data_IF_611165743657
#
_entry.id   IF_611165743657
#
_cell.length_a   1.000
_cell.length_b   1.000
_cell.length_c   1.000
_cell.angle_alpha   90.00
_cell.angle_beta   90.00
_cell.angle_gamma   90.00
#
_symmetry.space_group_name_H-M   'P 1'
#
loop_
_entity.id
_entity.type
_entity.pdbx_description
1 polymer ?
#
# COMPACT_ATOMS: atom_id res chain seq x y z
N UNK A 1 75.31 12.42 10.64
CA UNK A 1 74.52 11.24 10.00
C UNK A 1 72.86 11.60 10.37
N UNK A 2 72.02 11.67 9.52
CA UNK A 2 70.82 12.14 10.24
C UNK A 2 69.97 11.21 9.71
N UNK A 3 69.33 10.28 10.34
CA UNK A 3 68.51 8.97 9.65
C UNK A 3 67.13 9.42 10.24
N UNK A 4 66.57 9.44 9.07
CA UNK A 4 65.27 9.56 8.11
C UNK A 4 64.35 8.39 8.27
N UNK A 5 63.25 8.39 9.42
CA UNK A 5 62.84 7.25 9.27
C UNK A 5 61.76 7.60 8.85
N UNK A 6 61.36 6.45 7.73
CA UNK A 6 60.09 6.72 6.69
C UNK A 6 59.09 5.80 6.97
N UNK A 7 58.02 6.45 7.68
CA UNK A 7 56.96 5.71 8.02
C UNK A 7 55.68 5.53 7.29
N UNK A 8 56.06 4.40 6.96
CA UNK A 8 54.98 4.28 5.54
C UNK A 8 53.37 3.53 6.48
N UNK A 9 52.80 4.77 6.51
CA UNK A 9 51.40 4.83 6.74
C UNK A 9 50.37 3.61 5.97
N UNK A 10 50.31 2.60 5.89
CA UNK A 10 49.59 1.92 5.04
C UNK A 10 47.89 1.78 5.25
N UNK A 11 47.34 2.59 4.17
CA UNK A 11 45.80 3.19 4.52
C UNK A 11 45.05 2.03 3.88
N UNK A 12 44.90 1.00 4.98
CA UNK A 12 44.08 0.00 4.64
C UNK A 12 42.24 0.45 4.55
N UNK A 13 42.25 0.93 2.97
CA UNK A 13 40.75 1.11 2.75
C UNK A 13 40.13 -0.41 3.11
N UNK A 14 39.37 -0.37 4.19
CA UNK A 14 38.05 -1.16 4.19
C UNK A 14 37.08 -0.81 3.82
N UNK A 15 37.28 -1.39 2.24
CA UNK A 15 36.03 -1.62 1.31
C UNK A 15 34.98 -2.58 2.10
N UNK A 16 34.15 -1.76 2.88
CA UNK A 16 32.76 -2.34 2.85
C UNK A 16 32.41 -2.85 1.63
N UNK A 17 33.07 -4.25 1.20
CA UNK A 17 31.31 -4.65 0.46
C UNK A 17 30.18 -5.25 1.02
N UNK A 18 29.44 -4.29 -0.04
CA UNK A 18 28.14 -3.82 1.03
C UNK A 18 27.60 -5.42 -0.20
N UNK A 19 27.59 -6.66 0.97
CA UNK A 19 26.85 -7.59 0.66
C UNK A 19 25.35 -7.75 0.63
N UNK A 20 25.14 -6.55 -0.69
CA UNK A 20 23.69 -7.38 -0.91
C UNK A 20 23.49 -8.72 -0.60
N UNK A 21 22.68 -9.19 -0.01
CA UNK A 21 22.56 -10.38 0.06
C UNK A 21 21.55 -10.60 -1.10
N UNK A 22 21.82 -11.00 -2.26
CA UNK A 22 20.99 -11.15 -2.93
C UNK A 22 19.86 -12.74 -2.34
N UNK A 23 18.87 -11.75 -1.45
CA UNK A 23 18.05 -12.52 -0.68
C UNK A 23 16.62 -12.42 -2.18
N UNK A 24 17.20 -14.28 -2.61
CA UNK A 24 15.88 -14.51 -3.96
C UNK A 24 14.96 -14.84 -3.33
N UNK A 25 14.06 -12.96 -3.39
CA UNK A 25 12.70 -13.06 -3.50
C UNK A 25 11.89 -13.87 -3.66
N UNK A 26 11.68 -15.36 -3.05
CA UNK A 26 11.01 -16.62 -3.45
C UNK A 26 9.52 -16.06 -4.00
N UNK A 27 9.16 -16.36 -4.66
CA UNK A 27 8.04 -16.17 -6.00
C UNK A 27 6.47 -17.69 -5.14
N UNK A 28 5.85 -17.25 -4.52
CA UNK A 28 4.80 -17.95 -3.97
C UNK A 28 3.66 -17.91 -4.50
N UNK A 29 2.67 -19.11 -4.50
CA UNK A 29 1.15 -19.13 -4.73
C UNK A 29 1.11 -18.79 -6.42
N UNK A 30 -0.24 -18.49 -6.66
CA UNK A 30 -0.78 -18.23 -7.62
C UNK A 30 -1.31 -16.81 -7.71
N UNK A 31 -0.87 -16.32 -8.86
CA UNK A 31 -2.29 -15.07 -9.20
C UNK A 31 -3.25 -15.12 -10.57
N UNK A 32 -4.39 -14.30 -10.22
CA UNK A 32 -4.77 -14.49 -11.58
C UNK A 32 -4.54 -15.14 -12.74
N UNK A 33 -3.61 -14.65 -13.60
CA UNK A 33 -3.17 -15.88 -14.49
C UNK A 33 -2.64 -16.52 -14.45
N UNK A 34 -2.35 -17.70 -15.34
CA UNK A 34 -1.40 -18.83 -15.63
C UNK A 34 -0.08 -18.89 -15.78
N UNK A 35 0.48 -18.73 -15.04
CA UNK A 35 2.23 -19.07 -14.55
C UNK A 35 2.43 -17.50 -14.06
N UNK A 36 1.47 -16.85 -13.55
CA UNK A 36 1.87 -15.89 -12.53
C UNK A 36 2.16 -16.01 -11.17
N UNK A 37 2.97 -15.94 -10.36
CA UNK A 37 3.37 -16.15 -8.59
C UNK A 37 3.42 -14.93 -8.02
N UNK A 38 3.00 -14.86 -6.79
CA UNK A 38 3.17 -13.27 -5.77
C UNK A 38 4.62 -13.21 -5.14
N UNK A 39 4.80 -12.36 -5.58
CA UNK A 39 6.15 -11.76 -4.52
C UNK A 39 6.19 -10.65 -3.78
N UNK A 40 7.01 -10.26 -2.31
CA UNK A 40 6.60 -9.34 -2.00
C UNK A 40 7.08 -7.75 -2.74
N UNK A 41 6.12 -7.07 -2.42
CA UNK A 41 6.46 -5.53 -3.18
C UNK A 41 7.11 -4.59 -2.76
N UNK A 42 7.15 -3.12 -3.00
CA UNK A 42 7.97 -2.34 -2.38
C UNK A 42 7.62 -1.75 -1.18
N UNK A 43 8.68 -0.97 -0.55
CA UNK A 43 8.71 -0.34 0.69
C UNK A 43 7.61 1.38 0.10
N UNK A 44 8.33 1.23 -0.88
CA UNK A 44 7.62 3.06 -1.86
C UNK A 44 5.83 2.68 -2.31
N UNK A 45 5.70 1.53 -2.26
CA UNK A 45 4.21 1.24 -2.60
C UNK A 45 3.85 1.34 -1.38
N UNK A 46 4.16 0.54 0.28
CA UNK A 46 3.43 0.92 1.59
C UNK A 46 3.41 2.29 1.61
N UNK A 47 4.46 2.87 0.95
CA UNK A 47 4.25 4.59 1.39
C UNK A 47 3.69 5.73 0.58
N UNK A 48 3.41 4.82 -0.49
CA UNK A 48 1.59 5.59 -1.57
C UNK A 48 0.84 4.97 -0.15
N UNK A 49 0.57 4.13 0.12
CA UNK A 49 -0.69 3.93 1.08
C UNK A 49 -0.74 4.19 2.31
N UNK A 50 0.80 4.58 3.10
CA UNK A 50 0.30 5.38 4.18
C UNK A 50 0.14 6.81 3.88
N UNK A 51 0.55 7.83 2.60
CA UNK A 51 -0.24 8.86 2.61
C UNK A 51 -1.79 9.04 2.06
N UNK A 52 -1.85 8.02 1.68
CA UNK A 52 -3.68 7.96 1.56
C UNK A 52 -4.22 7.96 2.88
N UNK A 53 -3.94 7.04 3.60
CA UNK A 53 -4.28 6.43 4.81
C UNK A 53 -4.36 7.99 5.87
N UNK A 54 -3.41 8.68 5.59
CA UNK A 54 -3.20 9.66 6.60
C UNK A 54 -4.34 11.04 5.83
N UNK A 55 -4.20 11.26 4.23
CA UNK A 55 -4.91 11.95 4.00
C UNK A 55 -6.26 12.11 4.29
N UNK A 56 -6.67 10.46 4.57
CA UNK A 56 -8.33 9.89 4.63
C UNK A 56 -8.73 10.27 5.81
N UNK A 57 -7.52 10.07 6.78
CA UNK A 57 -7.77 10.42 8.51
C UNK A 57 -7.67 11.70 9.29
N UNK A 58 -7.31 12.69 8.21
CA UNK A 58 -6.55 14.64 8.19
C UNK A 58 -8.16 14.67 7.51
N UNK A 59 -9.04 13.83 6.37
CA UNK A 59 -10.11 14.57 5.96
C UNK A 59 -9.63 15.72 5.19
N UNK A 60 -8.50 15.28 4.83
CA UNK A 60 -8.33 16.25 3.65
C UNK A 60 -8.44 15.47 2.17
N UNK A 61 -9.75 16.04 1.47
CA UNK A 61 -10.52 15.49 0.48
C UNK A 61 -9.59 15.71 -0.79
N UNK A 62 -9.51 17.04 -0.91
CA UNK A 62 -8.77 17.26 -1.89
C UNK A 62 -7.39 16.30 -2.60
N UNK A 63 -6.71 16.29 -1.41
CA UNK A 63 -4.89 15.55 -1.45
C UNK A 63 -5.62 13.80 -1.86
N UNK A 64 -6.98 13.53 -0.68
CA UNK A 64 -7.21 11.88 -1.21
C UNK A 64 -7.56 11.70 -2.63
N UNK A 65 -8.33 12.56 -3.27
CA UNK A 65 -8.85 12.53 -4.62
C UNK A 65 -7.56 12.67 -5.41
N UNK A 66 -6.67 13.03 -5.04
CA UNK A 66 -5.41 13.41 -6.10
C UNK A 66 -4.79 11.90 -5.84
N UNK A 67 -5.08 11.29 -5.10
CA UNK A 67 -4.32 9.71 -4.97
C UNK A 67 -4.96 9.13 -6.12
N UNK A 68 -5.96 8.97 -6.33
CA UNK A 68 -7.29 8.25 -7.07
C UNK A 68 -6.94 8.43 -8.88
N UNK A 69 -6.50 7.02 -9.46
CA UNK A 69 -6.61 7.40 -11.22
C UNK A 69 -8.02 7.85 -11.90
N UNK A 70 -7.88 8.69 -12.86
CA UNK A 70 -8.80 8.47 -13.65
C UNK A 70 -10.11 8.02 -14.38
N UNK A 71 -9.54 6.83 -13.90
CA UNK A 71 -9.91 5.65 -14.51
C UNK A 71 -9.87 4.58 -13.22
N UNK A 72 -10.11 4.36 -12.30
CA UNK A 72 -10.09 3.48 -11.03
C UNK A 72 -11.25 2.57 -11.01
N UNK A 73 -11.32 1.52 -10.29
CA UNK A 73 -12.34 0.43 -10.23
C UNK A 73 -12.22 0.23 -8.51
N UNK A 74 -12.92 1.24 -7.76
CA UNK A 74 -13.03 1.27 -6.43
C UNK A 74 -14.28 0.20 -5.84
N UNK A 75 -14.25 -0.50 -4.90
CA UNK A 75 -15.66 -0.87 -4.13
C UNK A 75 -15.52 -1.15 -2.95
N UNK A 76 -16.63 -0.06 -2.13
CA UNK A 76 -16.83 -0.14 -1.37
C UNK A 76 -17.70 -1.40 -0.37
N UNK A 77 -17.80 -2.02 1.09
CA UNK A 77 -18.16 -3.03 1.61
C UNK A 77 -19.55 -3.45 1.22
N UNK A 78 -20.01 -2.05 1.67
CA UNK A 78 -22.04 -1.78 1.15
C UNK A 78 -22.04 -2.12 -0.40
N UNK A 79 -21.20 -2.05 -1.31
CA UNK A 79 -20.99 -2.43 -2.82
C UNK A 79 -21.54 -1.08 -3.82
N UNK A 80 -21.57 0.42 -2.76
CA UNK A 80 -21.05 1.38 -3.66
C UNK A 80 -19.52 0.91 -4.44
N UNK A 81 -19.66 1.83 -5.74
CA UNK A 81 -18.35 2.18 -6.42
C UNK A 81 -18.10 3.48 -7.09
N UNK A 82 -16.78 3.31 -7.00
CA UNK A 82 -16.27 5.12 -7.79
C UNK A 82 -15.04 4.87 -8.61
N UNK A 83 -15.40 5.73 -9.67
CA UNK A 83 -14.11 5.24 -11.29
C UNK A 83 -13.11 6.28 -11.09
N UNK A 84 -13.41 7.40 -10.08
CA UNK A 84 -12.54 8.36 -9.85
C UNK A 84 -12.07 9.15 -8.78
N UNK A 85 -11.60 10.10 -8.58
CA UNK A 85 -10.80 10.51 -7.16
C UNK A 85 -12.37 11.78 -6.44
N UNK A 86 -13.10 11.80 -7.45
CA UNK A 86 -14.30 13.19 -7.10
C UNK A 86 -15.12 11.71 -6.69
N UNK A 87 -15.76 10.97 -7.13
CA UNK A 87 -16.86 10.07 -6.56
C UNK A 87 -16.61 9.28 -5.59
N UNK A 88 -15.44 8.81 -5.32
CA UNK A 88 -14.64 8.01 -4.23
C UNK A 88 -14.83 8.60 -3.24
N UNK A 89 -14.40 10.25 -3.16
CA UNK A 89 -14.16 11.52 -2.25
C UNK A 89 -15.73 11.97 -1.75
N UNK A 90 -16.83 11.53 -2.72
CA UNK A 90 -18.22 12.05 -2.57
C UNK A 90 -18.83 10.61 -1.49
N UNK A 91 -18.69 9.76 -1.82
CA UNK A 91 -19.11 8.49 -0.89
C UNK A 91 -18.53 8.13 0.25
N UNK A 92 -17.07 9.03 0.71
CA UNK A 92 -16.63 8.32 1.84
C UNK A 92 -16.76 9.81 2.87
N UNK A 93 -17.09 11.10 2.32
CA UNK A 93 -17.82 12.18 2.94
C UNK A 93 -19.16 11.84 3.36
N UNK A 94 -20.18 11.39 2.76
CA UNK A 94 -21.36 10.88 2.97
C UNK A 94 -21.40 9.82 4.24
N UNK A 95 -20.45 8.65 3.95
CA UNK A 95 -20.36 7.95 5.06
C UNK A 95 -19.99 9.02 6.60
N UNK A 96 -18.44 9.64 6.32
CA UNK A 96 -18.39 10.67 7.62
C UNK A 96 -19.63 11.51 7.91
N UNK A 97 -20.34 12.24 6.84
CA UNK A 97 -21.70 13.09 7.37
C UNK A 97 -22.43 11.92 8.12
N UNK A 98 -22.79 10.81 7.88
CA UNK A 98 -23.90 10.00 8.47
C UNK A 98 -23.03 9.58 10.07
N UNK A 99 -21.70 9.34 10.09
CA UNK A 99 -21.08 9.06 11.26
C UNK A 99 -21.29 10.19 12.05
N UNK A 100 -21.41 11.63 11.91
CA UNK A 100 -20.91 12.71 12.65
C UNK A 100 -22.50 12.48 12.99
N UNK A 101 -23.73 12.40 12.58
CA UNK A 101 -25.02 12.47 12.72
C UNK A 101 -25.16 10.99 13.88
N UNK A 102 -24.72 10.31 13.60
CA UNK A 102 -25.06 9.16 14.90
C UNK A 102 -24.32 8.91 16.01
N UNK A 103 -23.35 10.22 15.88
CA UNK A 103 -22.31 10.41 16.62
C UNK A 103 -21.39 9.42 17.14
N UNK A 104 -20.93 9.03 16.58
CA UNK A 104 -19.75 7.25 16.01
C UNK A 104 -18.31 8.07 15.27
N UNK A 105 -17.39 8.07 16.52
CA UNK A 105 -16.07 8.55 16.41
C UNK A 105 -15.67 7.94 14.90
N UNK A 106 -15.42 8.95 13.87
CA UNK A 106 -14.43 8.28 12.57
C UNK A 106 -13.42 8.61 13.06
N UNK A 107 -12.87 7.40 13.22
CA UNK A 107 -11.40 7.08 13.77
C UNK A 107 -11.47 5.39 13.92
N UNK A 108 -9.47 4.88 12.69
CA UNK A 108 -9.29 3.69 13.04
C UNK A 108 -7.91 3.96 13.34
N UNK A 109 -7.20 2.13 13.60
CA UNK A 109 -6.06 2.16 14.22
C UNK A 109 -5.52 1.12 12.92
N UNK A 110 -4.68 1.18 12.38
CA UNK A 110 -3.99 0.69 10.93
C UNK A 110 -3.63 -0.59 11.51
N UNK A 111 -3.41 -2.09 11.84
CA UNK A 111 -3.09 -3.17 12.57
C UNK A 111 -1.79 -3.48 12.23
N UNK A 112 -2.11 -3.63 10.57
CA UNK A 112 -0.44 -4.48 9.24
C UNK A 112 -1.20 -3.57 8.10
N UNK A 113 -0.20 -3.63 7.20
CA UNK A 113 0.10 -3.43 6.12
C UNK A 113 1.18 -3.92 5.38
N UNK A 114 1.34 -4.57 4.11
CA UNK A 114 2.09 -5.00 3.57
C UNK A 114 2.10 -5.22 2.14
N UNK A 115 2.76 -5.12 0.83
CA UNK A 115 2.56 -4.90 -0.48
C UNK A 115 3.13 -6.24 -1.02
N UNK A 116 2.43 -6.60 -2.03
CA UNK A 116 2.99 -7.69 -3.03
C UNK A 116 2.63 -7.54 -4.43
N UNK A 117 3.24 -7.91 -5.01
CA UNK A 117 3.17 -8.37 -6.66
C UNK A 117 3.17 -9.39 -7.19
N UNK A 118 2.59 -9.78 -8.73
CA UNK A 118 2.57 -10.95 -9.01
C UNK A 118 4.03 -10.44 -9.78
N UNK A 119 4.53 -11.67 -10.01
CA UNK A 119 5.68 -12.06 -10.88
C UNK A 119 5.32 -12.04 -12.42
N UNK A 120 5.93 -11.56 -13.25
CA UNK A 120 5.59 -11.04 -14.82
C UNK A 120 6.67 -12.11 -15.73
N UNK A 121 6.04 -13.22 -16.27
CA UNK A 121 6.87 -14.38 -16.66
C UNK A 121 7.68 -13.56 -18.36
N UNK A 122 8.46 -14.37 -18.56
CA UNK A 122 8.96 -13.31 -19.77
C UNK A 122 8.33 -13.69 -21.10
N UNK A 123 7.67 -13.01 -21.63
CA UNK A 123 6.75 -12.91 -23.06
C UNK A 123 5.34 -13.05 -22.65
N UNK A 124 5.39 -13.07 -21.43
CA UNK A 124 3.85 -12.30 -21.20
C UNK A 124 3.50 -10.73 -21.43
N UNK A 125 1.90 -10.93 -21.79
CA UNK A 125 1.15 -9.60 -21.88
C UNK A 125 0.29 -9.30 -20.75
N UNK A 126 1.07 -9.28 -19.19
CA UNK A 126 -0.24 -9.02 -18.54
C UNK A 126 -0.78 -7.20 -18.23
N UNK A 127 -0.68 -7.01 -18.85
CA UNK A 127 -1.16 -5.10 -19.16
C UNK A 127 -2.60 -4.68 -18.17
N UNK A 128 -3.23 -5.94 -17.79
CA UNK A 128 -4.53 -5.48 -16.47
C UNK A 128 -3.83 -6.04 -15.41
N UNK A 129 -2.86 -5.87 -15.11
CA UNK A 129 -2.45 -6.70 -13.55
C UNK A 129 -0.49 -6.28 -13.39
N UNK A 130 -0.79 -4.65 -13.53
CA UNK A 130 0.08 -3.61 -13.66
C UNK A 130 0.05 -3.33 -11.77
N UNK A 131 1.07 -2.67 -11.83
CA UNK A 131 1.67 -2.31 -10.32
C UNK A 131 1.37 -3.20 -8.99
N UNK A 132 1.57 -2.69 -8.14
CA UNK A 132 1.74 -3.37 -6.42
C UNK A 132 0.39 -3.53 -5.75
N UNK A 133 -0.03 -4.73 -5.14
CA UNK A 133 -1.02 -4.44 -3.91
C UNK A 133 -0.42 -4.28 -2.43
N UNK A 134 -1.20 -3.41 -1.73
CA UNK A 134 -0.99 -3.39 -0.85
C UNK A 134 -2.23 -4.25 -0.12
N UNK A 135 -1.96 -4.98 0.90
CA UNK A 135 -3.20 -5.53 2.16
C UNK A 135 -3.09 -4.94 3.08
N UNK A 136 -4.39 -4.24 3.37
CA UNK A 136 -3.94 -3.45 5.14
C UNK A 136 -4.94 -4.40 5.79
N UNK A 137 -5.09 -4.37 7.08
CA UNK A 137 -6.34 -4.25 8.03
C UNK A 137 -6.36 -3.61 9.33
N UNK A 138 -7.56 -2.60 9.79
CA UNK A 138 -7.86 -1.83 10.66
C UNK A 138 -8.60 -2.41 11.38
N UNK A 139 -8.51 -1.65 12.49
CA UNK A 139 -9.41 -1.45 13.51
C UNK A 139 -10.53 0.05 13.50
N UNK A 140 -11.50 -0.36 13.30
CA UNK A 140 -12.33 0.83 13.45
C UNK A 140 -13.17 0.86 14.94
N UNK A 141 -13.83 1.99 14.78
CA UNK A 141 -14.84 2.58 16.15
C UNK A 141 -16.10 1.38 15.65
N UNK A 142 -16.54 0.84 14.68
CA UNK A 142 -17.83 0.56 13.92
C UNK A 142 -17.72 -1.04 13.72
N UNK A 143 -16.51 -1.63 13.29
CA UNK A 143 -15.93 -2.85 12.70
C UNK A 143 -14.55 -2.59 12.64
N UNK A 144 -14.03 -4.39 11.89
CA UNK A 144 -12.78 -4.54 11.45
C UNK A 144 -12.95 -4.15 10.26
N UNK A 145 -12.24 -3.78 9.11
CA UNK A 145 -11.58 -3.57 7.64
C UNK A 145 -10.26 -4.50 7.42
N UNK A 146 -10.53 -4.84 6.23
CA UNK A 146 -9.74 -5.57 5.40
C UNK A 146 -9.69 -4.57 4.17
N UNK A 147 -8.65 -4.28 3.52
CA UNK A 147 -8.80 -3.75 2.41
C UNK A 147 -7.67 -4.11 1.25
N UNK A 148 -7.66 -4.15 0.41
CA UNK A 148 -6.65 -4.18 -1.28
C UNK A 148 -6.61 -2.84 -2.23
N UNK A 149 -5.60 -2.99 -2.28
CA UNK A 149 -5.14 -1.07 -2.85
C UNK A 149 -4.26 -1.64 -3.70
N UNK A 150 -4.63 -1.58 -5.06
CA UNK A 150 -3.58 -1.39 -6.30
C UNK A 150 -3.20 -0.20 -6.98
N UNK A 151 -1.85 -0.04 -6.57
CA UNK A 151 -1.48 1.06 -7.11
C UNK A 151 -0.14 1.27 -7.53
N UNK A 152 -0.66 1.99 -8.86
CA UNK A 152 0.65 1.83 -10.32
C UNK A 152 0.70 3.63 -10.35
N UNK A 153 2.46 3.73 -10.57
CA UNK A 153 3.22 5.38 -10.87
C UNK A 153 2.46 6.12 -9.44
N UNK A 154 2.40 5.90 -8.05
CA UNK A 154 1.40 6.65 -6.89
C UNK A 154 0.65 6.85 -7.19
N UNK A 155 -0.63 6.46 -7.84
CA UNK A 155 -1.94 5.91 -7.87
C UNK A 155 -2.68 5.32 -7.57
N UNK A 156 -3.95 5.24 -7.24
CA UNK A 156 -4.87 4.03 -7.13
C UNK A 156 -5.83 4.12 -8.15
N UNK A 157 -5.36 2.57 -8.52
CA UNK A 157 -6.10 1.94 -9.73
C UNK A 157 -7.18 0.98 -9.54
N UNK A 158 -6.86 0.41 -8.21
CA UNK A 158 -8.26 0.02 -7.47
C UNK A 158 -8.06 -0.31 -6.43
N UNK A 159 -9.09 -0.56 -5.85
CA UNK A 159 -9.81 -0.48 -4.24
C UNK A 159 -10.51 -1.82 -3.77
N UNK A 160 -10.79 -2.69 -2.84
CA UNK A 160 -11.75 -3.24 -2.39
C UNK A 160 -11.68 -2.85 -0.82
N UNK A 161 -12.91 -3.00 -0.22
CA UNK A 161 -13.33 -2.88 1.00
C UNK A 161 -13.71 -4.14 1.28
N UNK A 162 -13.46 -5.01 2.44
CA UNK A 162 -14.63 -5.47 3.51
C UNK A 162 -14.21 -5.16 4.66
N UNK A 163 -15.82 -5.73 5.28
CA UNK A 163 -16.30 -4.92 6.85
C UNK A 163 -16.86 -6.67 7.29
N UNK A 164 -16.04 -6.61 8.85
CA UNK A 164 -16.46 -7.50 9.72
C UNK A 164 -17.17 -6.46 10.79
N UNK A 165 -19.00 -6.35 11.03
CA UNK A 165 -18.94 -5.83 12.20
C UNK A 165 -18.38 -6.12 13.69
N UNK A 166 -18.73 -5.35 14.64
CA UNK A 166 -18.31 -5.51 16.11
C UNK A 166 -19.39 -6.34 16.55
N UNK A 167 -19.05 -7.69 17.29
CA UNK A 167 -20.88 -8.13 18.09
C UNK A 167 -21.17 -7.61 18.72
N UNK A 168 -22.71 -7.60 18.58
CA UNK A 168 -23.80 -7.05 19.88
C UNK A 168 -23.14 -6.76 21.09
N UNK A 169 -22.61 -5.62 21.62
CA UNK A 169 -22.54 -6.26 23.12
C UNK A 169 -23.83 -6.72 24.10
N UNK A 170 -23.57 -7.81 24.58
CA UNK A 170 -24.73 -8.53 25.40
C UNK A 170 -25.34 -7.83 26.53
#
# INVERSE_FOLDING_TARGET
MKNYFLILISLVFASCVNNQSNCNESAVGFAPFEGQQVMLGSQETVDVFNQIDAAWAAKDWELLASFVADEASLIFENGKTASNGEEFVAIIKDSYDESVEEGVEWAWTTTYAYAVKPTKPEGSDFSNNRGEWVHAGFNGSDGTYMEWYQIENGKLISWSQLKRDLPDED
#
